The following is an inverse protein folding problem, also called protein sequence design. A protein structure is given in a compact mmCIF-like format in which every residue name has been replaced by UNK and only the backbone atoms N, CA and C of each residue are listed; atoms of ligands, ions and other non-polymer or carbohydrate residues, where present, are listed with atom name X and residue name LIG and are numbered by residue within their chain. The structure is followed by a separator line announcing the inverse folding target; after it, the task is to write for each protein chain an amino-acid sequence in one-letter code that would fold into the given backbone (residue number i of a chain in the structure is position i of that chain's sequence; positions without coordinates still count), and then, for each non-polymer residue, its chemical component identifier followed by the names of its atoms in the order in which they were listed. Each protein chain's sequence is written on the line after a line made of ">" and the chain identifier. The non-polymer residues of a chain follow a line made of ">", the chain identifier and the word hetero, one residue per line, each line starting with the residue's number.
data_IF_792591270192
#
_entry.id   IF_792591270192
#
_cell.length_a   1.000
_cell.length_b   1.000
_cell.length_c   1.000
_cell.angle_alpha   90.00
_cell.angle_beta   90.00
_cell.angle_gamma   90.00
#
_symmetry.space_group_name_H-M   'P 1'
#
loop_
_entity.id
_entity.type
_entity.pdbx_description
1 polymer ?
#
# COMPACT_ATOMS: atom_id res chain seq x y z
N UNK A 1 -8.30 -20.36 -11.00
CA UNK A 1 -7.34 -18.98 -11.47
C UNK A 1 -6.23 -19.07 -10.19
N UNK A 2 -4.82 -19.11 -10.63
CA UNK A 2 -3.45 -18.65 -9.76
C UNK A 2 -3.62 -17.70 -9.07
N UNK A 3 -3.37 -17.35 -8.29
CA UNK A 3 -3.11 -15.86 -7.64
C UNK A 3 -2.14 -15.34 -8.19
N UNK A 4 -1.73 -13.94 -8.49
CA UNK A 4 -0.51 -13.46 -8.60
C UNK A 4 0.60 -13.54 -7.86
N UNK A 5 2.10 -13.81 -8.04
CA UNK A 5 3.04 -13.54 -6.97
C UNK A 5 3.63 -11.98 -6.53
N UNK A 6 2.90 -11.07 -7.78
CA UNK A 6 3.44 -10.03 -7.36
C UNK A 6 2.19 -8.95 -7.96
N UNK A 7 2.29 -7.68 -7.45
CA UNK A 7 1.80 -6.99 -8.22
C UNK A 7 2.36 -5.64 -7.77
N UNK A 8 1.81 -4.40 -8.94
CA UNK A 8 2.19 -3.04 -8.98
C UNK A 8 1.48 -2.36 -7.62
N UNK A 9 2.26 -1.80 -7.01
CA UNK A 9 2.27 -0.48 -5.94
C UNK A 9 2.63 0.48 -6.16
N UNK A 10 2.04 1.85 -5.52
CA UNK A 10 2.92 3.15 -4.98
C UNK A 10 3.23 3.05 -3.60
N UNK A 11 4.51 3.37 -3.67
CA UNK A 11 5.23 2.97 -2.72
C UNK A 11 5.65 4.40 -1.83
N UNK A 12 5.31 4.35 -0.51
CA UNK A 12 5.74 5.50 0.05
C UNK A 12 7.21 5.50 0.48
N UNK A 13 8.15 6.22 -0.36
CA UNK A 13 9.38 5.69 0.33
C UNK A 13 10.16 6.96 1.14
N UNK A 14 9.42 7.67 1.78
CA UNK A 14 9.82 8.79 2.77
C UNK A 14 8.62 9.81 3.03
N UNK A 15 8.51 10.36 3.93
CA UNK A 15 7.42 11.49 4.35
C UNK A 15 7.47 12.85 3.36
N UNK A 16 7.03 13.08 2.87
CA UNK A 16 6.70 14.61 1.87
C UNK A 16 7.71 14.15 0.58
N UNK A 17 8.25 13.09 0.20
CA UNK A 17 8.18 12.45 -1.05
C UNK A 17 7.51 12.01 -2.12
N UNK A 18 7.58 12.02 -3.10
CA UNK A 18 6.92 11.76 -4.32
C UNK A 18 6.61 9.98 -3.91
N UNK A 19 6.04 9.53 -3.93
CA UNK A 19 5.97 7.83 -4.08
C UNK A 19 6.62 7.10 -5.36
N UNK A 20 6.78 6.04 -5.37
CA UNK A 20 7.84 5.37 -6.42
C UNK A 20 7.00 4.40 -7.29
N UNK A 21 6.62 3.65 -8.17
CA UNK A 21 5.71 3.10 -8.61
C UNK A 21 6.37 1.27 -8.53
N UNK A 22 6.34 0.28 -7.78
CA UNK A 22 7.35 -0.77 -7.77
C UNK A 22 6.22 -1.93 -7.44
N UNK A 23 6.90 -3.17 -7.59
CA UNK A 23 6.43 -4.80 -7.10
C UNK A 23 6.59 -4.86 -5.59
N UNK A 24 5.35 -5.17 -5.68
CA UNK A 24 5.78 -5.80 -3.97
C UNK A 24 4.65 -7.63 -4.17
N UNK A 25 5.26 -8.07 -3.10
CA UNK A 25 4.85 -9.68 -3.59
C UNK A 25 3.81 -9.98 -2.79
N UNK A 26 3.06 -10.76 -3.05
CA UNK A 26 1.55 -11.22 -2.89
C UNK A 26 1.74 -12.32 -1.82
N UNK A 27 1.41 -12.32 -0.17
CA UNK A 27 1.16 -13.86 0.19
C UNK A 27 1.02 -14.92 -0.59
N UNK A 28 1.54 -15.43 -0.47
CA UNK A 28 1.65 -17.02 -0.69
C UNK A 28 0.48 -17.62 -0.26
N UNK A 29 0.31 -17.72 1.22
CA UNK A 29 -0.82 -17.90 2.13
C UNK A 29 -1.71 -16.81 2.41
N UNK A 30 -2.36 -16.94 2.40
CA UNK A 30 -3.76 -16.26 3.83
C UNK A 30 -3.51 -16.48 5.57
N UNK A 31 -3.38 -15.64 6.10
CA UNK A 31 -3.61 -15.66 7.66
C UNK A 31 -5.26 -16.14 7.49
N UNK A 32 -5.31 -17.17 9.00
CA UNK A 32 -6.69 -16.90 9.29
C UNK A 32 -7.98 -15.87 9.16
N UNK A 33 -9.04 -15.94 8.95
CA UNK A 33 -9.82 -14.37 9.00
C UNK A 33 -9.37 -13.29 7.91
N UNK A 34 -8.21 -13.83 7.31
CA UNK A 34 -7.69 -12.23 6.04
C UNK A 34 -8.44 -12.26 4.81
N UNK A 35 -8.52 -11.93 3.79
CA UNK A 35 -9.39 -11.56 2.49
C UNK A 35 -8.26 -11.07 1.92
N UNK A 36 -7.75 -11.88 0.56
CA UNK A 36 -7.08 -11.06 -0.59
C UNK A 36 -7.89 -10.43 -1.57
N UNK A 37 -7.95 -9.21 -1.97
CA UNK A 37 -8.63 -8.14 -2.40
C UNK A 37 -7.92 -7.53 -3.77
N UNK A 38 -8.31 -7.48 -4.87
CA UNK A 38 -8.11 -7.19 -6.67
C UNK A 38 -8.35 -6.30 -6.58
N UNK A 39 -7.98 -4.95 -5.98
CA UNK A 39 -7.97 -3.38 -6.17
C UNK A 39 -8.11 -2.95 -7.74
N UNK A 40 -9.27 -2.73 -8.13
CA UNK A 40 -9.32 -2.21 -9.48
C UNK A 40 -9.02 -0.55 -9.46
N UNK A 41 -9.36 0.14 -8.50
CA UNK A 41 -8.95 1.73 -8.03
C UNK A 41 -9.30 2.04 -7.03
N UNK A 42 -8.50 2.63 -6.72
CA UNK A 42 -8.37 3.55 -5.40
C UNK A 42 -8.23 4.87 -5.63
N UNK A 43 -9.12 5.81 -4.41
CA UNK A 43 -9.10 7.22 -4.32
C UNK A 43 -7.66 7.85 -3.47
N UNK A 44 -7.88 8.89 -3.39
CA UNK A 44 -7.10 9.85 -2.42
C UNK A 44 -7.78 10.58 -1.22
N UNK A 45 -7.81 10.24 0.13
CA UNK A 45 -8.44 11.20 1.09
C UNK A 45 -7.46 12.15 2.29
N UNK A 46 -8.48 12.72 2.81
CA UNK A 46 -6.97 13.73 3.62
C UNK A 46 -6.07 12.91 4.50
N UNK A 47 -6.47 11.86 4.74
CA UNK A 47 -5.61 10.62 6.01
C UNK A 47 -4.52 10.50 5.00
N UNK A 48 -4.82 10.32 4.08
CA UNK A 48 -3.27 9.25 3.34
C UNK A 48 -2.21 10.81 3.17
N UNK A 49 -2.69 12.06 3.08
CA UNK A 49 -2.22 13.05 3.34
C UNK A 49 -1.12 13.25 4.45
N UNK A 50 -2.18 13.48 5.11
CA UNK A 50 -1.64 13.45 6.46
C UNK A 50 -0.54 12.51 7.08
N UNK A 51 -0.60 11.52 6.61
CA UNK A 51 0.03 9.82 6.57
C UNK A 51 1.73 10.58 6.04
N UNK A 52 0.76 11.00 4.87
CA UNK A 52 2.79 10.89 4.07
C UNK A 52 3.09 12.33 4.10
N UNK A 53 2.86 13.45 4.91
CA UNK A 53 3.28 14.31 5.81
C UNK A 53 3.92 13.73 7.00
N UNK A 54 3.49 13.03 7.90
CA UNK A 54 4.61 12.35 8.58
C UNK A 54 3.71 12.88 9.93
N UNK A 55 2.27 13.66 9.79
CA UNK A 55 1.37 13.89 11.09
C UNK A 55 1.14 12.65 11.84
N UNK A 56 0.55 11.60 11.39
CA UNK A 56 -0.23 10.72 11.98
C UNK A 56 1.00 9.59 12.17
N UNK A 57 2.29 9.50 11.78
CA UNK A 57 2.81 8.46 12.33
C UNK A 57 4.11 8.21 13.15
N UNK A 58 3.79 8.90 14.20
CA UNK A 58 5.25 9.58 15.50
C UNK A 58 5.67 10.12 14.73
N UNK A 59 5.95 11.22 14.08
CA UNK A 59 7.34 12.03 13.94
C UNK A 59 7.42 12.94 15.12
N UNK A 60 8.71 12.31 15.55
CA UNK A 60 9.10 13.56 16.15
C UNK A 60 10.03 14.86 15.04
#
# INVERSE_FOLDING_TARGET
>A
MSLPKTAKAALMVGFKKPFEIGEVRIPESLEYNSVLVKTNSATICASDVHLWEGDEAGGF
#
